data_IF_456130352909
#
_entry.id   IF_456130352909
#
_cell.length_a   1.000
_cell.length_b   1.000
_cell.length_c   1.000
_cell.angle_alpha   90.00
_cell.angle_beta   90.00
_cell.angle_gamma   90.00
#
_symmetry.space_group_name_H-M   'P 1'
#
loop_
_entity.id
_entity.type
_entity.pdbx_description
1 polymer ?
#
# COMPACT_ATOMS: atom_id res chain seq x y z
N UNK A 1 -18.78 -55.91 18.58
CA UNK A 1 -19.44 -54.61 19.13
C UNK A 1 -18.12 -53.82 20.00
N UNK A 2 -17.96 -52.49 19.23
CA UNK A 2 -17.62 -51.37 19.65
C UNK A 2 -16.75 -50.26 18.62
N UNK A 3 -17.58 -49.54 18.25
CA UNK A 3 -16.96 -48.76 16.91
C UNK A 3 -16.12 -47.71 17.57
N UNK A 4 -14.63 -47.76 17.04
CA UNK A 4 -13.73 -46.76 17.19
C UNK A 4 -14.50 -45.86 15.93
N UNK A 5 -15.50 -45.42 15.09
CA UNK A 5 -15.53 -44.66 14.34
C UNK A 5 -16.27 -42.95 14.06
N UNK A 6 -16.35 -42.76 16.01
CA UNK A 6 -16.94 -41.56 15.71
C UNK A 6 -15.34 -40.67 15.77
N UNK A 7 -14.45 -40.94 15.97
CA UNK A 7 -13.23 -39.82 16.24
C UNK A 7 -12.43 -39.63 15.29
N UNK A 8 -12.71 -40.62 13.95
CA UNK A 8 -11.80 -40.00 12.37
C UNK A 8 -12.90 -39.06 11.89
N UNK A 9 -14.37 -38.83 12.22
CA UNK A 9 -15.39 -37.83 11.25
C UNK A 9 -15.24 -37.32 12.28
N UNK A 10 -14.74 -37.01 13.43
CA UNK A 10 -14.41 -35.29 14.14
C UNK A 10 -13.21 -34.78 14.08
N UNK A 11 -12.27 -35.36 13.69
CA UNK A 11 -10.70 -34.46 13.17
C UNK A 11 -11.02 -34.31 11.35
N UNK A 12 -11.69 -35.10 10.72
CA UNK A 12 -11.95 -34.20 8.96
C UNK A 12 -12.78 -33.11 9.45
N UNK A 13 -13.90 -32.87 10.30
CA UNK A 13 -14.43 -31.95 10.17
C UNK A 13 -14.06 -30.59 11.13
N UNK A 14 -13.08 -30.50 11.54
CA UNK A 14 -12.15 -29.58 12.05
C UNK A 14 -11.02 -28.92 11.07
N UNK A 15 -10.65 -29.92 10.09
CA UNK A 15 -9.93 -29.25 8.90
C UNK A 15 -10.55 -28.65 7.62
N UNK A 16 -12.25 -28.74 7.47
CA UNK A 16 -12.78 -28.07 6.75
C UNK A 16 -12.97 -26.48 7.24
N UNK A 17 -12.94 -25.87 8.52
CA UNK A 17 -13.11 -24.73 9.07
C UNK A 17 -11.76 -23.97 8.75
N UNK A 18 -10.88 -24.59 8.75
CA UNK A 18 -9.43 -23.36 8.60
C UNK A 18 -9.08 -23.34 6.99
N UNK A 19 -9.65 -23.77 5.88
CA UNK A 19 -9.33 -23.53 4.25
C UNK A 19 -10.08 -22.05 4.01
N UNK A 20 -10.40 -21.66 4.82
CA UNK A 20 -11.04 -19.76 4.38
C UNK A 20 -9.73 -19.14 4.06
N UNK A 21 -8.37 -19.42 3.49
CA UNK A 21 -7.72 -18.67 2.83
C UNK A 21 -8.30 -18.00 2.13
N UNK A 22 -8.88 -16.79 2.32
CA UNK A 22 -9.78 -15.86 1.23
C UNK A 22 -8.57 -15.41 0.48
N UNK A 23 -8.57 -15.47 -0.90
CA UNK A 23 -8.34 -15.25 -1.71
C UNK A 23 -8.18 -13.43 -1.74
N UNK A 24 -6.89 -12.35 -1.27
CA UNK A 24 -6.59 -11.00 -0.81
C UNK A 24 -6.77 -10.62 -2.30
N UNK A 25 -8.11 -10.42 -2.36
CA UNK A 25 -8.53 -9.96 -3.83
C UNK A 25 -7.70 -8.65 -4.34
N UNK A 26 -7.26 -8.56 -6.06
CA UNK A 26 -7.34 -7.68 -6.22
C UNK A 26 -6.72 -6.44 -5.48
N UNK A 27 -6.08 -5.68 -5.03
CA UNK A 27 -6.19 -4.41 -4.28
C UNK A 27 -6.67 -3.46 -5.10
N UNK A 28 -7.35 -2.18 -4.52
CA UNK A 28 -7.13 -1.07 -5.48
C UNK A 28 -6.18 0.00 -5.23
N UNK A 29 -5.89 0.53 -6.39
CA UNK A 29 -4.90 1.15 -6.38
C UNK A 29 -4.99 2.91 -6.70
N UNK A 30 -4.75 4.07 -5.70
CA UNK A 30 -5.15 5.18 -6.01
C UNK A 30 -3.75 6.01 -6.19
N UNK A 31 -3.70 6.21 -7.03
CA UNK A 31 -2.38 7.23 -7.34
C UNK A 31 -2.69 8.31 -7.65
N UNK A 32 -1.92 9.47 -6.23
CA UNK A 32 -2.23 10.93 -6.26
C UNK A 32 -0.73 11.81 -6.39
N UNK A 33 -1.12 12.05 -7.59
CA UNK A 33 0.06 13.05 -8.15
C UNK A 33 -0.20 14.50 -7.80
N UNK A 34 0.60 15.18 -7.70
CA UNK A 34 0.63 16.67 -7.15
C UNK A 34 1.35 17.63 -7.70
N UNK A 35 0.87 18.38 -8.43
CA UNK A 35 1.79 19.40 -9.56
C UNK A 35 2.81 20.19 -8.70
N UNK A 36 4.02 20.19 -8.94
CA UNK A 36 4.89 21.22 -8.64
C UNK A 36 5.43 21.01 -6.99
N UNK A 37 4.33 20.41 -6.47
CA UNK A 37 5.09 19.73 -4.84
C UNK A 37 6.28 20.01 -4.36
N UNK A 38 6.87 20.52 -3.73
CA UNK A 38 8.27 20.45 -2.43
C UNK A 38 7.99 19.78 -1.71
N UNK A 39 8.72 19.23 -1.70
CA UNK A 39 9.07 17.97 -0.03
C UNK A 39 9.04 18.53 1.15
N UNK A 40 8.12 20.05 1.15
CA UNK A 40 7.63 20.54 2.18
C UNK A 40 6.56 19.95 2.42
N UNK A 41 6.02 19.15 3.39
CA UNK A 41 5.17 18.15 3.89
C UNK A 41 5.46 18.16 5.54
N UNK A 42 4.49 18.24 6.34
CA UNK A 42 4.27 18.16 7.58
C UNK A 42 5.25 17.27 8.15
N UNK A 43 4.94 16.51 7.96
CA UNK A 43 5.59 14.99 9.04
C UNK A 43 7.28 15.01 8.32
N UNK A 44 7.57 15.64 7.06
CA UNK A 44 8.88 15.55 6.84
C UNK A 44 9.62 16.95 7.78
N UNK A 45 9.02 17.91 8.38
CA UNK A 45 9.70 19.08 9.17
C UNK A 45 10.07 20.20 8.45
N UNK A 46 10.31 20.34 6.99
CA UNK A 46 11.54 21.10 6.51
C UNK A 46 10.47 22.56 6.38
N UNK A 47 9.77 22.98 6.48
CA UNK A 47 9.09 24.42 6.48
C UNK A 47 7.91 24.63 7.65
N UNK A 48 8.20 25.70 8.85
CA UNK A 48 6.93 25.68 10.19
C UNK A 48 6.60 26.30 9.38
N UNK A 49 5.76 26.36 8.50
CA UNK A 49 4.72 27.57 8.23
C UNK A 49 3.68 25.87 7.25
N UNK A 50 3.94 24.75 6.93
CA UNK A 50 3.30 23.66 6.52
C UNK A 50 2.45 23.27 6.99
N UNK A 51 0.98 22.54 6.40
CA UNK A 51 -0.15 22.53 7.39
C UNK A 51 -0.78 21.43 6.45
N UNK A 52 -0.42 20.21 6.68
CA UNK A 52 -1.32 18.96 5.66
C UNK A 52 -1.14 17.86 6.54
N UNK A 53 -2.53 17.97 7.61
CA UNK A 53 -2.68 16.93 8.32
C UNK A 53 -3.20 15.79 7.76
N UNK A 54 -3.95 15.88 6.69
CA UNK A 54 -3.93 14.59 6.19
C UNK A 54 -3.32 13.55 5.46
N UNK A 55 -1.89 14.24 4.93
CA UNK A 55 -0.41 13.72 4.37
C UNK A 55 0.15 13.35 5.39
N UNK A 56 0.40 13.77 6.39
CA UNK A 56 0.43 13.07 7.94
C UNK A 56 0.09 12.34 8.57
N UNK A 57 -1.25 12.25 8.29
CA UNK A 57 -1.80 10.79 8.53
C UNK A 57 -1.39 9.65 7.98
N UNK A 58 -1.54 9.79 6.74
CA UNK A 58 -1.24 9.05 5.60
C UNK A 58 0.20 8.69 5.32
N UNK A 59 0.98 9.37 6.32
CA UNK A 59 2.59 8.81 6.33
C UNK A 59 2.43 8.28 7.41
N UNK A 60 1.90 8.63 8.59
CA UNK A 60 1.51 7.63 9.75
C UNK A 60 1.19 6.23 9.76
N UNK A 61 0.29 5.95 8.66
CA UNK A 61 -0.04 4.69 7.94
C UNK A 61 0.31 3.74 7.31
N UNK A 62 1.74 4.22 6.54
CA UNK A 62 2.49 3.57 5.12
C UNK A 62 3.79 3.95 5.88
N UNK A 63 4.40 3.84 4.69
CA UNK A 63 6.05 3.87 4.08
C UNK A 63 5.83 5.53 3.53
N UNK A 64 7.12 6.25 4.16
CA UNK A 64 6.95 7.57 3.56
C UNK A 64 8.60 7.50 2.60
N UNK A 65 8.98 7.16 1.84
CA UNK A 65 10.64 7.46 0.87
C UNK A 65 11.29 8.62 1.04
N UNK A 66 11.97 9.33 1.92
CA UNK A 66 12.79 10.14 2.11
C UNK A 66 13.84 10.53 0.90
N UNK A 67 14.06 9.81 0.29
CA UNK A 67 14.81 9.86 -1.13
C UNK A 67 14.26 9.03 -2.34
N UNK A 68 12.86 10.04 -2.68
CA UNK A 68 12.48 10.21 -4.23
C UNK A 68 12.33 10.91 -5.08
N UNK A 69 12.79 10.64 -6.12
CA UNK A 69 13.43 11.42 -7.25
C UNK A 69 12.41 11.71 -8.34
N UNK A 70 12.07 12.52 -9.33
CA UNK A 70 12.01 12.63 -10.62
C UNK A 70 12.45 12.29 -11.12
N UNK A 71 12.20 11.66 -12.60
CA UNK A 71 13.38 11.39 -13.90
C UNK A 71 13.95 12.46 -14.46
N UNK A 72 12.61 14.02 -14.52
CA UNK A 72 13.07 15.19 -14.99
C UNK A 72 12.77 16.27 -14.27
N UNK A 73 13.19 17.09 -13.84
CA UNK A 73 12.07 18.46 -13.28
C UNK A 73 11.39 19.01 -13.88
N UNK A 74 10.45 18.45 -15.38
CA UNK A 74 10.04 19.32 -15.71
C UNK A 74 8.20 18.43 -16.09
N UNK A 75 7.30 19.09 -15.74
CA UNK A 75 6.31 18.52 -15.58
C UNK A 75 5.59 17.28 -17.01
N UNK A 76 6.03 17.71 -18.44
CA UNK A 76 5.53 16.66 -19.12
C UNK A 76 7.00 15.53 -19.22
N UNK A 77 8.00 15.18 -19.18
CA UNK A 77 8.95 14.86 -19.52
C UNK A 77 8.82 13.63 -17.75
N UNK A 78 8.53 14.19 -16.76
CA UNK A 78 8.16 13.41 -15.16
C UNK A 78 7.53 12.44 -15.69
N UNK A 79 6.14 13.03 -15.99
CA UNK A 79 4.95 12.27 -16.18
C UNK A 79 5.22 11.07 -16.96
N UNK A 80 5.63 11.51 -18.31
CA UNK A 80 5.73 11.13 -19.66
C UNK A 80 6.44 9.82 -19.08
N UNK A 81 7.27 9.87 -18.29
CA UNK A 81 8.28 8.75 -17.41
C UNK A 81 7.49 8.15 -16.94
N UNK A 82 6.74 8.44 -15.89
CA UNK A 82 5.59 7.87 -14.54
C UNK A 82 4.89 6.96 -15.48
N UNK A 83 4.32 7.25 -16.17
CA UNK A 83 3.11 6.49 -16.80
C UNK A 83 3.78 5.27 -17.82
N UNK A 84 4.97 6.03 -18.87
CA UNK A 84 5.42 4.72 -19.69
C UNK A 84 6.48 4.04 -18.83
N UNK A 85 6.48 4.21 -17.67
CA UNK A 85 8.21 3.54 -17.18
C UNK A 85 9.30 3.16 -17.96
N UNK A 86 9.54 4.23 -18.58
CA UNK A 86 10.61 4.57 -19.89
C UNK A 86 11.60 5.75 -19.31
N UNK A 87 12.73 6.04 -19.27
CA UNK A 87 13.31 7.59 -18.93
C UNK A 87 13.15 8.60 -20.22
N UNK A 88 13.49 10.02 -19.51
CA UNK A 88 13.09 11.00 -20.94
C UNK A 88 14.30 10.94 -22.05
#
# INVERSE_FOLDING_TARGET
MKSRMPFALALCFLGSLVSSAQSAGRPNVLFIAIDDLNHWVGHLGRHPQTRTPNIDRLAAQGVTFTKAYCTAPACNPSRASLMSGQRP
#
